data_IF_284313149670
#
_entry.id   IF_284313149670
#
_cell.length_a   1.000
_cell.length_b   1.000
_cell.length_c   1.000
_cell.angle_alpha   90.00
_cell.angle_beta   90.00
_cell.angle_gamma   90.00
#
_symmetry.space_group_name_H-M   'P 1'
#
loop_
_entity.id
_entity.type
_entity.pdbx_description
1 polymer ?
#
# COMPACT_ATOMS: atom_id res chain seq x y z
N UNK A 1 -16.55 26.54 13.06
CA UNK A 1 -16.28 24.54 12.97
C UNK A 1 -16.94 23.91 13.17
N UNK A 2 -17.41 22.86 12.90
CA UNK A 2 -18.38 21.68 13.31
C UNK A 2 -17.79 20.93 14.26
N UNK A 3 -18.93 20.42 15.40
CA UNK A 3 -18.59 19.76 16.27
C UNK A 3 -17.91 18.43 15.97
N UNK A 4 -17.24 17.47 17.26
CA UNK A 4 -16.85 16.36 17.29
C UNK A 4 -18.07 15.26 17.13
N UNK A 5 -18.99 15.55 17.24
CA UNK A 5 -20.28 14.58 17.75
C UNK A 5 -20.67 14.94 16.23
N UNK A 6 -20.91 16.15 15.35
CA UNK A 6 -21.31 15.92 14.47
C UNK A 6 -21.12 16.05 13.24
N UNK A 7 -19.26 15.69 13.41
CA UNK A 7 -18.87 14.83 12.49
C UNK A 7 -18.46 13.25 12.46
N UNK A 8 -18.65 13.11 13.71
CA UNK A 8 -18.48 11.26 13.90
C UNK A 8 -19.61 10.93 12.90
N UNK A 9 -21.02 11.19 12.59
CA UNK A 9 -21.53 9.99 11.56
C UNK A 9 -20.87 10.24 10.56
N UNK A 10 -20.29 11.28 9.44
CA UNK A 10 -19.53 11.48 8.42
C UNK A 10 -18.27 10.56 8.41
N UNK A 11 -17.61 10.63 9.46
CA UNK A 11 -15.97 9.93 9.63
C UNK A 11 -16.83 7.97 9.43
N UNK A 12 -17.96 7.83 10.23
CA UNK A 12 -18.05 6.44 10.07
C UNK A 12 -18.95 5.99 8.53
N UNK A 13 -19.69 7.02 7.77
CA UNK A 13 -19.85 6.96 6.57
C UNK A 13 -19.18 6.60 5.64
N UNK A 14 -18.24 7.97 5.34
CA UNK A 14 -16.55 7.50 4.62
C UNK A 14 -16.32 6.07 4.71
N UNK A 15 -16.45 4.67 5.89
CA UNK A 15 -16.05 3.78 5.91
C UNK A 15 -17.18 3.05 5.50
N UNK A 16 -18.42 3.11 4.81
CA UNK A 16 -19.24 2.02 4.95
C UNK A 16 -18.95 1.40 3.37
N UNK A 17 -19.42 0.15 3.63
CA UNK A 17 -19.20 -0.40 2.35
C UNK A 17 -19.96 -0.43 1.22
N UNK A 18 -21.12 0.86 1.35
CA UNK A 18 -22.11 1.43 0.23
C UNK A 18 -20.99 2.55 -0.34
N UNK A 19 -20.46 2.86 -1.98
CA UNK A 19 -19.77 3.23 -2.43
C UNK A 19 -20.35 4.88 -2.62
N UNK A 20 -21.77 4.88 -2.16
CA UNK A 20 -22.67 6.22 -2.90
C UNK A 20 -22.40 6.72 -1.44
N UNK A 21 -23.22 5.90 -0.52
CA UNK A 21 -22.93 6.60 0.89
C UNK A 21 -21.64 7.41 1.24
N UNK A 22 -20.69 6.50 1.43
CA UNK A 22 -19.13 7.14 0.71
C UNK A 22 -18.93 8.63 0.15
N UNK A 23 -19.33 8.69 -0.95
CA UNK A 23 -19.36 9.82 -1.91
C UNK A 23 -19.63 11.57 -1.55
N UNK A 24 -21.49 10.89 -1.10
CA UNK A 24 -22.20 12.08 -0.14
C UNK A 24 -21.51 12.07 1.17
N UNK A 25 -21.16 11.27 2.02
CA UNK A 25 -20.08 12.26 2.61
C UNK A 25 -18.46 12.90 2.78
N UNK A 26 -18.18 12.31 1.80
CA UNK A 26 -16.99 13.11 1.30
C UNK A 26 -17.85 14.16 0.97
N UNK A 27 -18.29 14.53 -0.25
CA UNK A 27 -18.99 15.99 -0.38
C UNK A 27 -19.03 16.91 0.47
N UNK A 28 -20.05 16.52 1.73
CA UNK A 28 -19.76 17.45 3.07
C UNK A 28 -19.04 17.03 3.90
N UNK A 29 -18.01 16.13 3.53
CA UNK A 29 -16.76 16.91 4.06
C UNK A 29 -15.71 17.97 3.42
N UNK A 30 -15.82 17.45 1.75
CA UNK A 30 -15.50 18.73 0.98
C UNK A 30 -15.65 20.09 1.26
N UNK A 31 -17.21 20.41 1.51
CA UNK A 31 -17.68 21.98 1.95
C UNK A 31 -17.44 22.16 3.63
N UNK A 32 -17.27 21.19 4.10
CA UNK A 32 -16.45 21.75 5.22
C UNK A 32 -15.27 22.27 5.30
N UNK A 33 -14.33 21.72 4.37
CA UNK A 33 -13.14 21.76 4.40
C UNK A 33 -12.91 23.42 3.35
N UNK A 34 -14.20 23.69 2.37
CA UNK A 34 -13.95 24.81 1.46
C UNK A 34 -14.50 25.98 2.76
N UNK A 35 -15.41 25.78 3.87
CA UNK A 35 -15.95 26.92 4.43
C UNK A 35 -14.98 26.75 6.22
N UNK A 36 -13.71 26.38 5.60
CA UNK A 36 -12.88 25.75 7.06
C UNK A 36 -13.69 25.53 8.11
N UNK A 37 -14.42 25.14 8.29
CA UNK A 37 -15.18 24.38 9.25
C UNK A 37 -14.81 22.96 9.55
N UNK A 38 -13.79 22.16 9.14
CA UNK A 38 -13.35 21.22 9.82
C UNK A 38 -12.35 21.25 10.71
N UNK A 39 -12.17 20.64 11.65
CA UNK A 39 -10.62 20.48 12.75
C UNK A 39 -10.06 19.65 11.61
N UNK A 40 -8.69 20.09 11.61
CA UNK A 40 -7.27 20.03 10.63
C UNK A 40 -6.53 20.11 11.65
N UNK A 41 -5.47 19.58 11.60
CA UNK A 41 -3.78 20.22 11.24
C UNK A 41 -3.27 20.30 11.22
N UNK A 42 -2.53 21.39 10.80
CA UNK A 42 -2.02 22.13 10.10
C UNK A 42 -0.98 21.27 8.79
N UNK A 43 -0.92 22.05 7.52
CA UNK A 43 0.45 21.38 6.64
C UNK A 43 1.25 20.82 7.42
N UNK A 44 1.97 20.18 6.94
CA UNK A 44 2.94 19.67 6.95
C UNK A 44 3.31 18.26 6.26
N UNK A 45 4.90 18.13 6.36
CA UNK A 45 5.72 17.55 5.83
C UNK A 45 5.72 15.58 6.03
N UNK A 46 4.96 15.55 6.83
CA UNK A 46 4.50 13.93 7.12
C UNK A 46 3.57 13.57 5.78
N UNK A 47 3.67 12.05 5.72
CA UNK A 47 3.30 11.64 4.35
C UNK A 47 2.81 10.19 4.74
N UNK A 48 1.98 9.04 4.09
CA UNK A 48 2.02 7.61 3.68
C UNK A 48 1.97 7.37 2.57
N UNK A 49 2.42 7.00 1.67
CA UNK A 49 2.70 6.74 0.33
C UNK A 49 2.31 5.47 0.21
N UNK A 50 2.04 4.27 1.57
CA UNK A 50 1.98 2.96 1.20
C UNK A 50 0.70 2.55 2.39
N UNK A 51 -0.61 2.66 1.27
CA UNK A 51 -1.64 2.27 2.64
C UNK A 51 -2.30 1.14 1.56
N UNK A 52 -2.78 0.11 2.44
CA UNK A 52 -3.65 -0.93 1.81
C UNK A 52 -4.92 -0.30 1.96
N UNK A 53 -6.06 -0.64 1.37
CA UNK A 53 -7.72 -0.11 1.60
C UNK A 53 -8.45 -1.50 1.79
N UNK A 54 -9.72 -1.63 2.22
CA UNK A 54 -10.92 -2.06 1.99
C UNK A 54 -10.87 -3.17 0.74
N UNK A 55 -10.41 -2.92 -0.63
CA UNK A 55 -10.43 -3.61 -1.66
C UNK A 55 -9.45 -4.30 -1.53
N UNK A 56 -8.27 -4.44 -1.06
CA UNK A 56 -7.15 -5.83 -0.83
C UNK A 56 -7.27 -6.51 0.74
N UNK A 57 -6.92 -5.45 1.60
CA UNK A 57 -6.66 -5.69 3.14
C UNK A 57 -6.65 -4.20 4.15
N UNK A 58 -7.36 -4.10 4.70
CA UNK A 58 -7.37 -3.30 5.80
C UNK A 58 -7.88 -3.39 7.32
N UNK A 59 -7.07 -3.65 8.38
CA UNK A 59 -7.25 -4.33 9.53
C UNK A 59 -8.68 -3.21 10.34
N UNK A 60 -9.17 -2.09 9.99
CA UNK A 60 -9.69 -1.27 10.07
C UNK A 60 -11.01 -0.52 9.05
N UNK A 61 -11.11 -1.85 7.76
CA UNK A 61 -11.81 -1.10 7.01
C UNK A 61 -11.44 -0.04 6.45
N UNK A 62 -11.06 0.69 6.46
CA UNK A 62 -10.32 2.17 5.99
C UNK A 62 -10.37 1.79 4.16
N UNK A 63 -11.48 2.73 3.84
CA UNK A 63 -11.81 2.78 2.29
C UNK A 63 -10.89 4.00 1.77
N UNK A 64 -10.63 3.92 0.61
CA UNK A 64 -10.17 4.89 -0.12
C UNK A 64 -10.44 6.29 0.10
N UNK A 65 -12.06 6.60 0.51
CA UNK A 65 -12.54 7.90 1.09
C UNK A 65 -12.01 8.57 2.26
N UNK A 66 -11.85 7.48 2.70
CA UNK A 66 -11.70 7.43 4.58
C UNK A 66 -9.85 7.71 4.87
N UNK A 67 -9.21 7.06 3.65
CA UNK A 67 -7.44 7.74 4.07
C UNK A 67 -7.43 8.89 3.29
N UNK A 68 -7.81 9.50 2.29
CA UNK A 68 -8.25 10.55 1.80
C UNK A 68 -8.29 11.56 2.73
N UNK A 69 -9.63 11.22 3.46
CA UNK A 69 -10.66 12.57 5.04
C UNK A 69 -9.31 12.49 5.77
N UNK A 70 -8.51 11.07 6.11
CA UNK A 70 -7.31 10.88 7.33
C UNK A 70 -5.99 12.46 6.57
N UNK A 71 -5.57 11.81 5.27
CA UNK A 71 -4.52 12.53 4.90
C UNK A 71 -4.86 14.23 5.12
N UNK A 72 -6.32 14.70 4.74
CA UNK A 72 -6.71 16.05 4.73
C UNK A 72 -7.02 16.65 6.33
N UNK A 73 -7.61 15.67 6.75
CA UNK A 73 -7.75 16.39 8.47
C UNK A 73 -5.88 16.30 9.27
N UNK A 74 -5.03 15.28 9.18
CA UNK A 74 -3.99 15.61 9.53
C UNK A 74 -2.87 16.34 9.02
N UNK A 75 -3.47 17.07 8.13
CA UNK A 75 -2.38 17.90 7.25
C UNK A 75 -1.26 17.10 6.38
N UNK A 76 -1.18 15.71 6.36
CA UNK A 76 -0.63 15.34 5.65
C UNK A 76 0.07 16.21 3.78
N UNK A 77 1.39 15.80 3.94
CA UNK A 77 2.15 16.44 2.49
C UNK A 77 1.45 15.24 1.56
N UNK A 78 1.00 14.59 1.01
CA UNK A 78 0.77 13.52 0.42
C UNK A 78 0.37 11.82 1.16
N UNK A 79 -0.57 11.46 0.25
CA UNK A 79 -0.99 9.96 0.85
C UNK A 79 -1.20 8.81 -0.47
N UNK A 80 -1.02 8.09 -0.32
CA UNK A 80 -0.93 6.88 -1.40
C UNK A 80 -1.42 5.73 -1.09
N UNK A 81 -2.54 5.02 -2.02
CA UNK A 81 -2.72 3.69 -1.73
C UNK A 81 -1.87 2.60 -2.46
N UNK A 82 -1.94 1.34 -1.98
CA UNK A 82 -1.43 -0.10 -2.64
C UNK A 82 -2.04 -1.15 -2.55
N UNK A 83 -2.91 -1.35 -3.08
CA UNK A 83 -3.65 -2.84 -2.72
C UNK A 83 -3.07 -3.92 -3.60
N UNK A 84 -3.10 -5.41 -2.57
CA UNK A 84 -2.60 -6.14 -3.50
C UNK A 84 -3.73 -6.93 -4.54
N UNK A 85 -3.06 -6.95 -5.64
CA UNK A 85 -3.27 -7.95 -6.93
C UNK A 85 -4.42 -7.04 -7.57
N UNK A 86 -4.49 -6.15 -6.96
CA UNK A 86 -5.97 -5.05 -7.38
C UNK A 86 -5.75 -3.68 -7.71
N UNK A 87 -6.57 -3.48 -8.68
CA UNK A 87 -6.65 -1.61 -9.01
C UNK A 87 -8.28 -0.92 -8.41
N UNK A 88 -8.85 -1.83 -8.37
CA UNK A 88 -10.03 -1.15 -8.40
C UNK A 88 -10.75 0.04 -7.13
N UNK A 89 -9.73 0.59 -6.16
CA UNK A 89 -9.64 1.41 -5.52
C UNK A 89 -8.71 2.68 -5.83
N UNK A 90 -8.64 2.69 -7.70
CA UNK A 90 -7.64 4.00 -7.96
C UNK A 90 -8.98 4.77 -7.86
N UNK A 91 -9.90 4.76 -8.71
CA UNK A 91 -10.90 6.28 -8.89
C UNK A 91 -11.46 6.29 -8.02
N UNK A 92 -11.50 5.77 -6.98
CA UNK A 92 -12.11 5.92 -5.90
C UNK A 92 -11.20 7.24 -4.54
N UNK A 93 -9.89 6.46 -4.84
CA UNK A 93 -9.20 7.28 -4.16
C UNK A 93 -8.75 8.65 -4.94
N UNK A 94 -8.21 8.62 -6.05
CA UNK A 94 -8.32 9.90 -6.87
C UNK A 94 -9.21 10.43 -6.84
N UNK A 95 -10.42 10.20 -7.23
CA UNK A 95 -11.80 10.92 -6.94
C UNK A 95 -11.89 11.70 -5.73
N UNK A 96 -11.83 11.09 -4.00
CA UNK A 96 -11.52 11.56 -3.28
C UNK A 96 -10.37 12.57 -3.23
N UNK A 97 -8.97 12.51 -3.34
CA UNK A 97 -8.04 13.46 -3.25
C UNK A 97 -8.07 14.23 -3.67
N UNK A 98 -8.99 14.21 -5.12
CA UNK A 98 -8.96 15.76 -6.00
C UNK A 98 -10.13 16.62 -5.31
N UNK A 99 -10.96 15.71 -4.85
CA UNK A 99 -12.32 16.96 -4.20
C UNK A 99 -11.80 17.58 -2.68
N UNK A 100 -10.83 16.49 -2.15
CA UNK A 100 -9.91 17.25 -0.70
C UNK A 100 -8.74 17.95 -1.15
N UNK A 101 -8.75 18.13 -2.11
CA UNK A 101 -7.16 18.94 -2.63
C UNK A 101 -6.05 18.34 -1.67
N UNK A 102 -5.84 17.25 -1.83
CA UNK A 102 -4.12 16.53 -1.33
C UNK A 102 -3.66 16.09 -2.21
N UNK A 103 -2.20 15.92 -1.92
CA UNK A 103 -1.53 15.03 -3.01
C UNK A 103 -1.14 13.85 -2.77
N UNK A 104 -1.87 12.77 -4.37
CA UNK A 104 -2.13 11.80 -4.02
C UNK A 104 -0.95 10.45 -5.13
N UNK A 105 -0.76 9.23 -4.95
CA UNK A 105 -0.79 8.06 -5.41
C UNK A 105 -1.71 6.79 -5.17
N UNK A 106 -1.79 6.11 -6.72
CA UNK A 106 -2.44 5.21 -6.35
C UNK A 106 -1.16 4.10 -7.19
N UNK A 107 -1.64 2.68 -6.72
CA UNK A 107 -0.51 1.82 -6.46
C UNK A 107 -1.29 0.54 -6.51
N UNK A 108 -0.22 -0.48 -7.03
CA UNK A 108 -0.66 -2.01 -6.88
C UNK A 108 0.55 -2.83 -5.98
N UNK A 109 0.58 -3.56 -5.14
CA UNK A 109 1.49 -4.72 -4.88
C UNK A 109 1.13 -5.78 -5.21
N UNK A 110 1.87 -6.74 -5.55
CA UNK A 110 2.15 -8.39 -5.85
C UNK A 110 3.38 -8.96 -5.38
N UNK A 111 2.92 -10.45 -5.41
CA UNK A 111 4.20 -11.00 -5.44
C UNK A 111 4.76 -11.37 -7.25
N UNK A 112 6.03 -11.26 -7.18
CA UNK A 112 6.54 -11.86 -8.39
C UNK A 112 7.77 -13.18 -8.35
N UNK A 113 8.03 -13.55 -8.93
CA UNK A 113 9.35 -14.81 -9.22
C UNK A 113 10.44 -13.85 -9.60
N UNK A 114 11.50 -13.87 -9.22
CA UNK A 114 12.79 -13.18 -9.81
C UNK A 114 13.78 -14.22 -10.12
N UNK A 115 13.72 -14.19 -11.31
CA UNK A 115 14.76 -15.41 -11.42
C UNK A 115 16.51 -15.13 -11.00
N UNK A 116 16.63 -14.12 -11.17
CA UNK A 116 17.98 -13.75 -10.66
C UNK A 116 18.74 -14.25 -9.28
N UNK A 117 17.71 -13.78 -8.25
CA UNK A 117 17.60 -14.40 -7.20
C UNK A 117 17.14 -15.26 -6.98
N UNK A 118 16.73 -16.85 -7.81
CA UNK A 118 15.91 -17.65 -7.53
C UNK A 118 16.58 -18.37 -6.17
N UNK A 119 17.79 -18.28 -5.82
CA UNK A 119 18.21 -19.40 -4.57
C UNK A 119 18.15 -18.43 -3.32
N UNK A 120 17.69 -17.32 -3.30
CA UNK A 120 17.91 -16.61 -2.09
C UNK A 120 16.60 -15.76 -1.53
N UNK A 121 16.12 -15.75 -0.16
CA UNK A 121 15.32 -15.23 -0.07
C UNK A 121 15.64 -13.53 -0.02
N UNK A 122 14.18 -12.66 -0.63
CA UNK A 122 14.47 -11.39 -0.78
C UNK A 122 14.23 -10.38 0.15
N UNK A 123 12.57 -9.97 -0.18
CA UNK A 123 11.46 -9.32 0.74
C UNK A 123 10.19 -10.32 1.43
N UNK A 124 10.45 -11.17 0.50
CA UNK A 124 9.73 -12.19 1.06
C UNK A 124 10.41 -13.43 2.03
N UNK A 125 10.13 -13.30 3.27
CA UNK A 125 11.15 -14.09 3.98
C UNK A 125 10.88 -15.61 4.07
N UNK A 126 12.27 -16.17 3.57
CA UNK A 126 11.58 -17.82 3.90
C UNK A 126 11.13 -18.37 2.30
N UNK A 127 11.16 -17.76 1.48
CA UNK A 127 10.68 -17.75 0.28
C UNK A 127 11.57 -17.35 -0.99
N UNK A 128 12.63 -18.07 -1.21
CA UNK A 128 13.63 -17.90 -2.12
C UNK A 128 13.14 -17.61 -3.85
N UNK A 129 13.31 -16.54 -4.23
CA UNK A 129 13.24 -15.80 -5.41
C UNK A 129 11.56 -15.41 -6.21
N UNK A 130 10.99 -15.39 -4.50
CA UNK A 130 9.66 -14.10 -4.35
C UNK A 130 10.19 -13.12 -4.09
N UNK A 131 9.48 -11.98 -4.85
CA UNK A 131 9.64 -10.85 -4.08
C UNK A 131 8.35 -10.09 -3.90
N UNK A 132 8.09 -9.13 -3.31
CA UNK A 132 7.06 -8.07 -3.06
C UNK A 132 7.76 -7.20 -4.07
N UNK A 133 6.76 -6.23 -5.10
CA UNK A 133 7.15 -5.68 -6.12
C UNK A 133 5.99 -4.59 -5.93
N UNK A 134 6.06 -3.84 -6.58
CA UNK A 134 5.11 -2.45 -6.88
C UNK A 134 4.96 -1.76 -8.15
N UNK A 135 3.90 -1.62 -8.51
CA UNK A 135 3.39 -0.15 -9.49
C UNK A 135 3.16 1.35 -8.55
N UNK A 136 3.59 2.07 -8.55
CA UNK A 136 3.07 3.34 -7.90
C UNK A 136 2.77 4.58 -9.11
N UNK A 137 1.92 5.54 -8.98
CA UNK A 137 1.68 6.56 -9.99
C UNK A 137 0.60 6.29 -11.13
N UNK A 138 -0.50 5.04 -10.63
CA UNK A 138 -1.53 5.20 -11.29
C UNK A 138 -2.59 6.13 -11.20
N UNK A 139 -2.90 6.78 -12.48
CA UNK A 139 -3.62 7.86 -12.81
C UNK A 139 -5.34 7.63 -13.28
N UNK A 140 -5.76 5.87 -12.95
CA UNK A 140 -7.11 5.66 -13.84
C UNK A 140 -6.66 3.84 -13.13
N UNK A 141 -7.91 3.39 -12.59
CA UNK A 141 -8.03 1.82 -12.95
C UNK A 141 -8.21 1.20 -13.88
N UNK A 142 -8.60 2.07 -15.16
CA UNK A 142 -8.57 1.67 -16.38
C UNK A 142 -7.70 0.62 -16.67
N UNK A 143 -7.48 -0.49 -17.32
CA UNK A 143 -6.22 -0.83 -17.61
C UNK A 143 -6.59 -1.26 -19.50
N UNK A 144 -5.45 -1.04 -19.83
CA UNK A 144 -5.29 -1.00 -21.41
C UNK A 144 -5.08 -1.98 -21.80
N UNK A 145 -5.50 -2.19 -23.47
CA UNK A 145 -6.26 -3.21 -23.65
C UNK A 145 -4.95 -4.30 -23.74
N UNK A 146 -3.93 -4.03 -24.36
CA UNK A 146 -2.50 -4.95 -24.44
C UNK A 146 -2.41 -5.53 -22.68
N UNK A 147 -2.55 -4.90 -21.75
CA UNK A 147 -2.60 -5.27 -20.39
C UNK A 147 -3.62 -6.29 -19.59
N UNK A 148 -4.81 -5.75 -20.26
CA UNK A 148 -5.91 -6.76 -19.40
C UNK A 148 -6.20 -7.99 -19.17
N UNK A 149 -5.33 -9.08 -20.23
CA UNK A 149 -5.21 -10.28 -19.84
C UNK A 149 -4.29 -10.70 -18.64
N UNK A 150 -3.13 -9.66 -18.49
CA UNK A 150 -2.11 -9.84 -17.50
C UNK A 150 -2.87 -9.81 -15.99
N UNK A 151 -3.87 -8.69 -16.09
CA UNK A 151 -4.43 -8.44 -14.90
C UNK A 151 -5.35 -9.16 -14.52
N UNK A 152 -5.97 -9.82 -15.67
CA UNK A 152 -7.13 -11.06 -15.48
C UNK A 152 -6.35 -11.89 -14.61
N UNK A 153 -5.61 -12.48 -15.18
CA UNK A 153 -4.71 -13.73 -14.92
C UNK A 153 -4.34 -13.85 -13.16
N UNK A 154 -3.55 -12.48 -13.12
CA UNK A 154 -3.31 -12.05 -11.83
C UNK A 154 -4.02 -12.38 -10.40
N UNK A 155 -5.73 -11.58 -11.11
CA UNK A 155 -6.31 -11.70 -10.20
C UNK A 155 -7.40 -13.43 -10.25
N UNK A 156 -6.81 -14.57 -10.89
CA UNK A 156 -7.90 -15.23 -11.41
C UNK A 156 -6.87 -16.10 -10.33
N UNK A 157 -5.94 -16.10 -10.57
CA UNK A 157 -4.56 -16.71 -9.51
C UNK A 157 -4.59 -16.51 -8.00
N UNK A 158 -4.87 -15.27 -7.65
CA UNK A 158 -4.89 -15.10 -6.27
C UNK A 158 -5.85 -15.47 -5.89
N UNK A 159 -7.36 -15.73 -6.73
CA UNK A 159 -8.78 -15.86 -6.15
C UNK A 159 -8.37 -17.79 -5.83
N UNK A 160 -8.20 -18.05 -6.91
CA UNK A 160 -7.66 -19.76 -6.46
C UNK A 160 -7.07 -20.02 -5.87
N UNK A 161 -5.91 -19.00 -5.13
CA UNK A 161 -5.20 -19.70 -4.09
C UNK A 161 -5.74 -19.57 -3.13
N UNK A 162 -6.96 -18.75 -2.67
CA UNK A 162 -7.79 -18.66 -1.50
C UNK A 162 -8.56 -19.89 -1.46
N UNK A 163 -8.99 -20.10 -2.70
CA UNK A 163 -10.35 -21.20 -2.78
C UNK A 163 -9.55 -21.93 -2.56
N UNK A 164 -8.53 -22.57 -2.43
CA UNK A 164 -7.43 -23.82 -2.35
C UNK A 164 -7.13 -23.91 -1.03
N UNK A 165 -6.82 -22.83 -0.09
CA UNK A 165 -6.63 -22.65 0.96
C UNK A 165 -7.24 -23.11 1.81
N UNK A 166 -8.95 -22.62 1.34
CA UNK A 166 -10.22 -22.61 1.84
C UNK A 166 -10.45 -24.06 2.28
N UNK A 167 -9.94 -24.58 1.15
CA UNK A 167 -10.29 -26.40 1.06
C UNK A 167 -9.11 -26.98 2.44
N UNK A 168 -8.27 -26.86 2.27
CA UNK A 168 -7.23 -27.35 3.29
C UNK A 168 -7.43 -26.84 4.57
N UNK A 169 -7.97 -25.43 4.84
CA UNK A 169 -8.27 -24.75 6.18
C UNK A 169 -9.39 -25.78 6.85
N UNK A 170 -10.46 -25.98 6.01
CA UNK A 170 -11.74 -26.16 6.22
C UNK A 170 -11.46 -27.60 7.08
N UNK A 171 -10.95 -28.21 6.88
CA UNK A 171 -10.48 -30.14 6.97
C UNK A 171 -10.16 -29.68 8.29
N UNK A 172 -8.82 -28.79 8.51
CA UNK A 172 -8.23 -28.69 10.07
C UNK A 172 -9.69 -28.06 11.14
N UNK A 173 -10.56 -27.14 10.25
CA UNK A 173 -11.44 -26.40 11.44
C UNK A 173 -12.63 -26.98 11.99
N UNK A 174 -12.81 -28.15 11.28
CA UNK A 174 -14.09 -28.66 10.91
C UNK A 174 -14.70 -28.41 12.62
N UNK A 175 -15.63 -28.44 12.97
CA UNK A 175 -17.15 -28.13 11.64
C UNK A 175 -17.27 -26.66 11.31
N UNK A 176 -16.26 -25.58 11.74
CA UNK A 176 -16.43 -24.51 11.16
C UNK A 176 -15.27 -24.60 10.07
N UNK A 177 -16.54 -24.81 8.43
CA UNK A 177 -16.30 -24.72 7.10
C UNK A 177 -16.58 -23.42 6.48
N UNK A 178 -15.82 -22.76 5.82
CA UNK A 178 -15.91 -21.70 4.63
C UNK A 178 -16.70 -21.96 3.32
N UNK A 179 -17.18 -21.33 2.43
CA UNK A 179 -17.97 -21.23 1.76
C UNK A 179 -17.43 -20.09 0.73
N UNK A 180 -16.24 -19.82 -0.26
CA UNK A 180 -15.92 -18.97 -0.70
C UNK A 180 -16.78 -17.37 -0.89
N UNK A 181 -17.76 -18.25 -1.65
CA UNK A 181 -18.90 -17.05 -2.46
C UNK A 181 -19.53 -16.61 -1.44
N UNK A 182 -20.35 -17.44 -0.31
CA UNK A 182 -20.73 -16.74 1.24
C UNK A 182 -20.19 -16.70 2.16
N UNK A 183 -19.07 -16.72 2.24
CA UNK A 183 -19.01 -16.33 3.34
C UNK A 183 -17.29 -15.15 3.36
N UNK A 184 -16.96 -15.34 2.15
CA UNK A 184 -15.68 -14.62 2.09
C UNK A 184 -15.54 -13.06 0.83
N UNK A 185 -16.09 -13.73 0.34
CA UNK A 185 -16.60 -12.36 -0.91
C UNK A 185 -17.18 -11.08 -0.72
N UNK A 186 -17.92 -11.34 0.68
CA UNK A 186 -18.67 -9.69 0.63
C UNK A 186 -17.38 -9.19 1.97
N UNK A 187 -16.14 -9.88 2.26
CA UNK A 187 -15.76 -9.66 3.34
C UNK A 187 -14.48 -8.10 2.57
N UNK A 188 -14.68 -7.77 1.25
CA UNK A 188 -13.70 -7.20 0.30
C UNK A 188 -14.36 -6.47 -0.89
N UNK A 189 -14.41 -5.16 -0.91
CA UNK A 189 -15.25 -5.08 -2.28
C UNK A 189 -14.42 -5.68 -3.60
N UNK A 190 -15.36 -5.72 -4.56
CA UNK A 190 -14.67 -6.31 -5.89
C UNK A 190 -14.15 -7.81 -5.85
N UNK A 191 -14.00 -8.47 -4.58
CA UNK A 191 -14.05 -9.93 -4.09
C UNK A 191 -12.56 -10.40 -4.00
N UNK A 192 -11.37 -9.55 -4.10
CA UNK A 192 -10.39 -9.22 -3.80
C UNK A 192 -10.18 -10.16 -2.74
N UNK A 193 -10.20 -11.65 -2.21
CA UNK A 193 -10.02 -11.74 -0.67
C UNK A 193 -8.05 -12.14 -0.58
N UNK A 194 -8.19 -11.96 0.79
CA UNK A 194 -6.65 -12.04 0.95
C UNK A 194 -6.84 -13.40 2.44
N UNK A 195 -5.51 -13.73 2.87
CA UNK A 195 -5.43 -14.69 3.85
C UNK A 195 -5.81 -14.23 5.12
N UNK A 196 -5.93 -12.41 5.54
CA UNK A 196 -6.42 -12.21 6.56
C UNK A 196 -8.30 -12.13 6.66
N UNK A 197 -8.83 -12.01 5.16
CA UNK A 197 -9.94 -11.99 5.19
C UNK A 197 -11.15 -13.47 5.61
N UNK A 198 -9.87 -14.47 5.17
CA UNK A 198 -10.27 -15.69 5.81
C UNK A 198 -10.27 -16.60 7.42
N UNK A 199 -9.31 -15.28 8.01
CA UNK A 199 -9.17 -15.24 9.43
C UNK A 199 -10.31 -14.72 10.04
N UNK A 200 -10.43 -14.00 9.54
CA UNK A 200 -11.95 -12.79 9.85
C UNK A 200 -13.44 -14.08 9.53
N UNK A 201 -13.43 -14.24 8.37
CA UNK A 201 -14.61 -15.21 7.88
C UNK A 201 -14.38 -15.99 9.22
N UNK A 202 -13.56 -17.37 9.38
CA UNK A 202 -13.33 -18.58 10.23
C UNK A 202 -13.75 -18.10 11.91
N UNK A 203 -13.21 -16.78 12.31
CA UNK A 203 -13.38 -16.33 13.78
C UNK A 203 -14.73 -15.90 13.93
N UNK A 204 -15.19 -15.62 12.68
CA UNK A 204 -16.89 -14.74 12.70
C UNK A 204 -18.03 -16.01 12.69
N UNK A 205 -17.58 -17.14 11.69
CA UNK A 205 -18.17 -18.36 11.12
C UNK A 205 -18.07 -19.03 13.15
N UNK A 206 -17.28 -19.57 13.15
CA UNK A 206 -17.15 -19.95 14.96
C UNK A 206 -17.96 -19.27 15.98
N UNK A 207 -17.81 -18.36 15.67
CA UNK A 207 -18.43 -17.52 17.32
C UNK A 207 -20.37 -17.63 16.50
N UNK A 208 -20.63 -17.51 15.49
CA UNK A 208 -22.06 -17.95 15.14
C UNK A 208 -22.48 -19.14 15.44
N UNK A 209 -21.55 -20.84 15.20
CA UNK A 209 -21.68 -21.57 15.46
C UNK A 209 -21.69 -22.49 16.90
N UNK A 210 -21.06 -21.87 17.94
CA UNK A 210 -20.95 -22.05 18.96
C UNK A 210 -20.89 -21.00 19.92
N UNK A 211 -22.68 -20.67 20.63
CA UNK A 211 -23.45 -19.76 21.15
C UNK A 211 -22.72 -19.95 22.79
N UNK A 212 -22.41 -20.61 23.50
CA UNK A 212 -21.11 -21.09 24.74
C UNK A 212 -19.76 -21.16 24.60
N UNK A 213 -19.61 -20.13 25.24
CA UNK A 213 -18.06 -19.73 25.50
C UNK A 213 -17.32 -20.57 25.65
N UNK A 214 -17.35 -21.10 26.97
CA UNK A 214 -16.90 -22.50 26.59
C UNK A 214 -16.41 -23.10 25.83
N UNK A 215 -17.04 -23.37 25.66
CA UNK A 215 -17.33 -24.56 24.28
C UNK A 215 -16.57 -23.72 22.79
N UNK A 216 -16.88 -22.57 22.59
CA UNK A 216 -16.01 -21.67 21.68
C UNK A 216 -14.36 -21.88 21.99
N UNK A 217 -13.93 -21.35 23.26
CA UNK A 217 -12.77 -21.90 23.53
C UNK A 217 -11.87 -23.07 23.66
N UNK A 218 -13.06 -24.20 24.03
CA UNK A 218 -12.55 -25.59 23.59
C UNK A 218 -12.40 -25.82 22.09
N UNK A 219 -13.15 -25.45 21.56
CA UNK A 219 -13.22 -25.67 19.80
C UNK A 219 -11.33 -24.75 19.57
N UNK A 220 -11.13 -23.59 19.77
CA UNK A 220 -10.22 -22.32 19.62
C UNK A 220 -9.09 -23.41 20.07
N UNK A 221 -8.57 -23.89 21.80
CA UNK A 221 -7.86 -24.54 22.27
C UNK A 221 -7.19 -25.80 21.22
N UNK A 222 -8.69 -26.82 21.11
CA UNK A 222 -8.19 -27.83 20.27
C UNK A 222 -7.67 -27.73 18.91
N UNK A 223 -8.18 -26.82 18.16
CA UNK A 223 -7.86 -26.60 16.50
C UNK A 223 -6.47 -26.04 16.59
N UNK A 224 -6.19 -24.70 17.15
CA UNK A 224 -4.71 -24.11 17.37
C UNK A 224 -3.58 -24.63 17.81
N UNK A 225 -4.09 -25.54 18.76
CA UNK A 225 -3.21 -26.20 19.68
C UNK A 225 -2.52 -25.34 20.50
N UNK A 226 -3.27 -24.44 21.19
CA UNK A 226 -3.12 -23.68 22.62
C UNK A 226 -3.61 -24.34 23.78
N UNK A 227 -3.14 -23.97 24.78
CA UNK A 227 -3.73 -24.20 26.38
C UNK A 227 -5.43 -23.50 26.26
N UNK A 228 -6.33 -23.93 27.25
CA UNK A 228 -7.65 -23.38 27.37
C UNK A 228 -7.69 -22.04 27.78
N UNK A 229 -6.65 -21.95 28.72
CA UNK A 229 -6.43 -20.08 29.03
C UNK A 229 -6.01 -19.28 28.35
N UNK A 230 -5.54 -19.59 27.33
CA UNK A 230 -5.16 -19.28 26.62
C UNK A 230 -6.06 -18.47 25.63
N UNK A 231 -7.05 -19.77 24.75
CA UNK A 231 -8.04 -19.15 24.26
C UNK A 231 -9.09 -18.64 24.71
N UNK A 232 -9.02 -19.00 25.73
CA UNK A 232 -10.50 -17.86 26.99
C UNK A 232 -9.85 -16.26 26.30
N UNK A 233 -8.20 -16.05 26.71
CA UNK A 233 -8.09 -14.72 26.27
C UNK A 233 -8.53 -14.02 24.93
N UNK A 234 -8.09 -15.14 23.94
CA UNK A 234 -7.97 -14.86 22.56
C UNK A 234 -9.49 -14.53 21.67
N UNK A 235 -10.31 -15.08 22.59
CA UNK A 235 -11.71 -14.57 21.79
C UNK A 235 -12.51 -14.01 22.62
N UNK A 236 -11.51 -12.81 23.75
CA UNK A 236 -12.09 -11.33 23.88
C UNK A 236 -11.42 -10.38 22.94
N UNK A 237 -10.23 -11.20 21.86
CA UNK A 237 -8.88 -9.84 21.21
C UNK A 237 -9.34 -10.94 19.49
N UNK A 238 -9.95 -9.86 18.62
CA UNK A 238 -10.66 -10.66 17.27
C UNK A 238 -9.32 -10.55 16.43
N UNK A 239 -8.37 -9.24 16.81
CA UNK A 239 -7.03 -9.11 16.43
C UNK A 239 -6.23 -9.96 16.20
N UNK A 240 -5.97 -10.52 17.83
CA UNK A 240 -4.81 -11.95 18.37
C UNK A 240 -5.18 -13.21 17.96
N UNK A 241 -6.82 -13.30 17.72
CA UNK A 241 -7.20 -14.97 17.28
C UNK A 241 -7.19 -14.66 16.07
N UNK A 242 -7.52 -13.97 15.37
CA UNK A 242 -7.24 -13.68 13.34
C UNK A 242 -5.70 -13.82 13.31
N UNK A 243 -4.67 -13.07 14.03
CA UNK A 243 -3.46 -13.68 13.72
C UNK A 243 -3.02 -15.02 14.19
N UNK A 244 -3.76 -15.42 15.27
CA UNK A 244 -3.25 -17.07 15.74
C UNK A 244 -3.79 -18.19 14.56
N UNK A 245 -4.85 -17.60 14.18
CA UNK A 245 -5.47 -19.09 12.83
C UNK A 245 -4.47 -18.13 12.06
N UNK A 246 -4.11 -17.32 11.52
CA UNK A 246 -3.62 -17.00 10.37
C UNK A 246 -2.04 -18.07 10.44
N UNK A 247 -1.49 -17.93 12.24
CA UNK A 247 0.08 -18.84 12.25
C UNK A 247 -0.22 -20.00 12.36
N UNK A 248 -1.29 -20.81 12.68
CA UNK A 248 -1.53 -22.15 13.01
C UNK A 248 -1.85 -22.89 11.78
N UNK A 249 -2.67 -21.94 10.78
CA UNK A 249 -3.20 -22.12 9.91
C UNK A 249 -2.35 -22.33 8.16
N UNK A 250 -2.28 -21.22 7.85
CA UNK A 250 -1.79 -20.95 6.75
C UNK A 250 -0.45 -20.33 6.36
N UNK A 251 0.81 -20.19 7.95
CA UNK A 251 2.36 -19.93 7.41
C UNK A 251 2.70 -21.33 7.46
N UNK A 252 3.94 -21.49 7.17
CA UNK A 252 4.79 -22.40 6.97
C UNK A 252 4.53 -23.30 8.24
N UNK A 253 4.27 -24.62 7.39
CA UNK A 253 3.75 -25.67 8.86
C UNK A 253 2.37 -25.80 8.94
N UNK A 254 1.57 -24.95 8.65
CA UNK A 254 0.51 -24.76 8.92
C UNK A 254 -0.73 -25.39 7.29
N UNK A 255 -1.88 -26.41 7.67
CA UNK A 255 -2.40 -26.90 6.84
C UNK A 255 -2.64 -26.34 5.53
N UNK A 256 -2.82 -24.89 5.57
CA UNK A 256 -3.42 -24.02 4.36
C UNK A 256 -1.94 -23.58 3.55
N UNK A 257 -0.75 -23.72 4.75
CA UNK A 257 0.35 -23.48 3.91
C UNK A 257 0.68 -24.01 2.17
N UNK A 258 1.09 -22.98 1.59
CA UNK A 258 1.25 -23.40 -0.13
C UNK A 258 2.62 -22.76 -0.49
N UNK A 259 3.37 -23.44 -0.41
CA UNK A 259 5.05 -23.11 -0.34
C UNK A 259 4.95 -22.66 -1.84
N UNK A 260 5.36 -21.42 -2.31
CA UNK A 260 5.63 -20.64 -3.64
C UNK A 260 6.39 -21.39 -4.32
N UNK A 261 6.20 -21.58 -5.80
CA UNK A 261 6.89 -21.90 -7.21
C UNK A 261 7.41 -21.41 -7.37
N UNK A 262 7.95 -20.84 -8.91
CA UNK A 262 7.87 -20.07 -9.76
C UNK A 262 7.08 -19.75 -10.58
N UNK A 263 6.22 -20.87 -10.77
CA UNK A 263 5.06 -20.39 -11.28
C UNK A 263 3.93 -19.78 -10.46
N UNK A 264 3.93 -19.96 -8.95
CA UNK A 264 2.86 -18.74 -8.20
C UNK A 264 2.41 -18.05 -8.30
N UNK A 265 3.49 -17.48 -9.00
CA UNK A 265 3.77 -15.68 -9.08
C UNK A 265 4.50 -15.22 -10.86
N UNK A 266 3.56 -14.01 -11.64
CA UNK A 266 4.01 -13.53 -12.45
C UNK A 266 5.61 -13.37 -12.30
N UNK A 267 6.67 -13.02 -13.38
CA UNK A 267 7.95 -13.25 -13.55
C UNK A 267 7.80 -11.43 -13.24
N UNK A 268 9.15 -10.87 -12.70
CA UNK A 268 9.09 -9.51 -12.38
C UNK A 268 9.29 -8.91 -13.36
N UNK A 269 9.91 -9.09 -14.54
CA UNK A 269 9.95 -8.52 -16.43
C UNK A 269 7.92 -8.28 -16.69
N UNK A 270 7.71 -9.22 -16.58
CA UNK A 270 6.01 -9.19 -16.79
C UNK A 270 5.31 -8.61 -16.53
N UNK A 271 5.92 -8.07 -14.77
CA UNK A 271 4.96 -7.49 -13.81
C UNK A 271 5.29 -5.83 -14.57
N UNK A 272 6.55 -5.36 -14.81
CA UNK A 272 6.94 -4.39 -14.79
C UNK A 272 6.44 -4.13 -15.86
N UNK A 273 6.49 -4.93 -17.13
CA UNK A 273 5.59 -4.59 -18.32
C UNK A 273 3.83 -4.27 -18.12
N UNK A 274 3.39 -4.37 -17.09
CA UNK A 274 2.04 -4.07 -17.00
C UNK A 274 2.20 -2.81 -16.52
N UNK A 275 3.14 -2.76 -15.37
CA UNK A 275 3.01 -1.53 -14.91
C UNK A 275 3.43 -0.24 -15.94
N UNK A 276 4.37 -0.36 -16.18
CA UNK A 276 4.79 0.82 -17.66
C UNK A 276 3.49 0.93 -18.87
N UNK A 277 3.04 0.21 -19.50
CA UNK A 277 1.75 -0.04 -20.26
C UNK A 277 0.68 0.92 -19.71
N UNK A 278 0.48 0.55 -18.53
CA UNK A 278 -0.53 1.18 -17.04
C UNK A 278 0.31 2.67 -16.98
N UNK A 279 1.43 3.26 -17.59
CA UNK A 279 1.98 5.06 -17.41
C UNK A 279 2.39 5.19 -16.04
N UNK A 280 2.28 3.59 -14.85
CA UNK A 280 2.91 3.72 -13.39
C UNK A 280 4.41 3.39 -13.86
N UNK A 281 5.28 3.76 -12.34
CA UNK A 281 6.58 3.33 -12.01
C UNK A 281 6.65 2.12 -11.83
N UNK A 282 7.18 0.96 -12.08
CA UNK A 282 7.61 -0.50 -11.49
C UNK A 282 8.41 0.11 -10.33
N UNK A 283 8.59 -0.35 -8.83
CA UNK A 283 9.05 -0.28 -7.40
C UNK A 283 9.21 -1.21 -6.76
N UNK A 284 10.72 -1.01 -6.56
CA UNK A 284 11.24 -1.68 -5.62
C UNK A 284 10.60 -1.74 -4.11
N UNK A 285 10.03 -2.92 -3.53
CA UNK A 285 10.03 -3.27 -2.52
C UNK A 285 11.12 -3.83 -1.71
N UNK A 286 11.45 -2.86 -0.64
CA UNK A 286 12.25 -3.43 0.46
C UNK A 286 12.22 -3.62 1.83
N UNK A 287 12.16 -4.91 2.56
CA UNK A 287 11.81 -5.07 4.10
C UNK A 287 12.67 -4.63 4.95
N UNK A 288 14.08 -5.00 5.10
CA UNK A 288 15.08 -4.90 6.28
C UNK A 288 16.66 -4.57 5.51
N UNK A 289 16.84 -5.25 4.69
CA UNK A 289 18.27 -5.36 3.93
C UNK A 289 18.96 -6.55 5.00
N UNK A 290 18.36 -7.31 5.52
CA UNK A 290 18.58 -8.77 6.27
C UNK A 290 18.87 -9.67 5.65
N UNK A 291 17.87 -10.28 4.67
CA UNK A 291 18.06 -11.08 3.57
C UNK A 291 19.03 -11.22 2.66
N UNK A 292 19.41 -12.53 2.24
CA UNK A 292 20.17 -13.04 1.39
C UNK A 292 20.08 -12.17 0.01
N UNK A 293 19.35 -11.53 -0.12
CA UNK A 293 19.09 -11.06 -1.60
C UNK A 293 18.71 -9.62 -1.02
N UNK A 294 18.72 -8.92 -0.28
CA UNK A 294 18.73 -7.41 0.12
C UNK A 294 19.94 -7.32 0.45
N UNK A 295 20.90 -7.97 1.25
CA UNK A 295 21.82 -8.02 2.03
C UNK A 295 23.44 -7.11 0.95
N UNK A 296 23.19 -7.50 -0.39
CA UNK A 296 23.84 -7.34 -1.57
C UNK A 296 22.99 -5.88 -2.28
N UNK A 297 23.22 -4.66 -1.62
CA UNK A 297 22.07 -3.30 -2.00
C UNK A 297 22.35 -3.26 -3.26
N UNK A 298 23.85 -3.12 -3.87
CA UNK A 298 24.13 -2.82 -5.08
C UNK A 298 23.38 -3.51 -6.27
N UNK A 299 23.82 -4.65 -6.11
CA UNK A 299 23.42 -6.09 -6.88
C UNK A 299 21.96 -5.82 -6.78
N UNK A 300 21.33 -5.52 -5.71
CA UNK A 300 19.90 -6.00 -5.56
C UNK A 300 19.08 -4.74 -6.71
N UNK A 301 19.48 -3.61 -6.41
CA UNK A 301 18.99 -2.06 -7.28
C UNK A 301 19.47 -2.51 -8.10
N UNK A 302 20.44 -2.54 -8.82
CA UNK A 302 21.02 -2.63 -10.22
C UNK A 302 20.21 -4.01 -11.17
N UNK A 303 19.96 -4.93 -10.39
CA UNK A 303 19.39 -5.75 -11.29
C UNK A 303 17.80 -5.15 -11.40
N UNK A 304 17.27 -4.61 -10.29
CA UNK A 304 16.14 -3.99 -10.51
C UNK A 304 16.01 -3.07 -11.28
N UNK A 305 16.73 -2.15 -11.66
CA UNK A 305 16.63 -0.40 -12.11
C UNK A 305 16.90 -1.31 -13.84
N UNK A 306 18.21 -2.40 -14.20
CA UNK A 306 17.93 -2.98 -15.45
C UNK A 306 16.93 -3.70 -15.86
N UNK A 307 15.49 -3.89 -15.04
CA UNK A 307 14.01 -4.45 -15.28
C UNK A 307 13.07 -3.22 -15.20
N UNK A 308 13.71 -2.01 -15.39
CA UNK A 308 12.56 -1.11 -15.16
C UNK A 308 12.25 -0.42 -14.43
N UNK A 309 12.87 -1.17 -12.57
CA UNK A 309 12.28 -0.40 -11.99
C UNK A 309 13.14 1.12 -11.92
N UNK A 310 12.14 2.16 -11.21
CA UNK A 310 12.66 3.41 -11.12
C UNK A 310 12.31 4.56 -10.17
N UNK A 311 12.14 3.78 -8.90
CA UNK A 311 11.80 4.16 -7.34
C UNK A 311 11.65 2.75 -6.62
N UNK A 312 11.97 3.26 -5.23
CA UNK A 312 12.45 2.39 -4.05
C UNK A 312 11.10 2.82 -3.02
N UNK A 313 10.63 1.77 -1.85
CA UNK A 313 9.56 1.95 -1.55
C UNK A 313 10.19 0.92 -0.16
N UNK A 314 9.40 1.77 1.08
CA UNK A 314 10.37 1.16 2.24
C UNK A 314 9.02 1.66 3.28
N UNK A 315 9.06 -0.09 4.03
CA UNK A 315 8.13 0.50 5.68
C UNK A 315 8.79 0.92 6.41
N UNK A 316 9.76 2.11 7.24
CA UNK A 316 10.80 2.38 7.94
C UNK A 316 10.47 2.48 9.57
N UNK A 317 9.36 2.82 9.75
CA UNK A 317 9.43 2.84 11.43
C UNK A 317 9.06 1.39 11.99
N UNK A 318 8.67 0.49 10.86
CA UNK A 318 8.35 -1.11 10.95
C UNK A 318 10.12 -1.96 11.75
N UNK A 319 10.70 -1.18 10.97
CA UNK A 319 12.20 -1.73 11.66
C UNK A 319 13.09 -1.13 13.17
N UNK A 320 11.64 -0.23 13.45
CA UNK A 320 12.18 0.57 14.63
C UNK A 320 11.00 -0.49 16.59
N UNK A 321 12.67 -1.09 16.71
CA UNK A 321 11.95 -1.73 17.78
C UNK A 321 12.35 -1.47 19.11
N UNK A 322 11.67 -0.81 20.13
CA UNK A 322 11.49 0.56 21.20
C UNK A 322 12.10 -0.49 22.16
N UNK A 323 11.53 -1.82 22.57
CA UNK A 323 12.00 -2.90 23.40
C UNK A 323 13.60 -3.55 22.93
N UNK A 324 14.64 -3.21 21.49
CA UNK A 324 15.24 -3.72 21.29
C UNK A 324 16.37 -3.16 20.46
N UNK A 325 17.22 -2.06 21.20
CA UNK A 325 17.77 -0.97 20.74
C UNK A 325 19.18 -1.65 19.71
N UNK A 326 19.57 -2.81 20.50
CA UNK A 326 20.88 -3.08 19.18
C UNK A 326 19.84 -3.90 18.25
N UNK A 327 19.32 -4.25 18.18
CA UNK A 327 18.02 -4.64 16.99
C UNK A 327 17.56 -3.44 16.06
N UNK A 328 17.31 -2.24 16.30
CA UNK A 328 16.86 -1.07 15.70
C UNK A 328 17.89 -0.59 15.23
N UNK A 329 19.11 -0.78 15.69
CA UNK A 329 20.42 -0.20 15.64
C UNK A 329 21.15 -0.58 14.14
N UNK A 330 20.77 -2.13 14.49
CA UNK A 330 21.12 -3.01 12.92
C UNK A 330 20.45 -2.46 11.92
N UNK A 331 19.21 -2.51 11.68
CA UNK A 331 17.97 -2.17 11.12
C UNK A 331 18.34 -0.75 10.29
N UNK A 332 18.40 0.24 11.48
CA UNK A 332 18.87 1.52 11.05
C UNK A 332 20.17 1.76 9.96
N UNK A 333 20.89 0.31 10.20
CA UNK A 333 22.62 0.61 9.37
C UNK A 333 21.98 0.44 8.00
N UNK A 334 21.65 -1.01 8.13
CA UNK A 334 20.89 -1.09 6.52
C UNK A 334 20.02 0.05 5.79
N UNK A 335 18.99 0.60 6.68
CA UNK A 335 18.11 1.66 5.72
C UNK A 335 19.46 2.45 5.79
N UNK A 336 20.16 2.99 6.24
CA UNK A 336 21.12 4.01 5.97
C UNK A 336 21.94 3.32 4.87
N UNK A 337 22.41 2.23 4.29
CA UNK A 337 23.03 1.65 3.26
C UNK A 337 22.34 1.77 1.95
N UNK A 338 20.95 1.03 1.99
CA UNK A 338 19.96 1.32 1.30
C UNK A 338 19.09 2.70 0.51
N UNK A 339 19.73 3.58 1.31
CA UNK A 339 19.20 4.68 1.09
C UNK A 339 20.04 5.73 0.27
N UNK A 340 21.33 5.28 0.69
CA UNK A 340 22.92 5.73 0.58
C UNK A 340 22.71 5.73 -1.11
N UNK A 341 23.02 4.15 -1.48
CA UNK A 341 22.96 3.42 -2.67
C UNK A 341 21.51 4.19 -3.46
N UNK A 342 20.85 4.17 -3.05
CA UNK A 342 19.90 5.28 -4.28
C UNK A 342 19.72 6.80 -4.44
N UNK A 343 20.34 7.12 -3.15
CA UNK A 343 20.61 8.72 -3.48
C UNK A 343 22.12 8.76 -4.83
N UNK A 344 22.81 8.11 -4.39
CA UNK A 344 24.13 7.62 -5.69
C UNK A 344 23.95 7.39 -6.57
N UNK A 345 22.37 6.49 -6.96
CA UNK A 345 21.79 6.09 -8.33
C UNK A 345 20.61 6.66 -8.67
N UNK A 346 20.49 8.45 -7.44
CA UNK A 346 19.52 9.06 -7.94
C UNK A 346 17.97 8.41 -8.26
N UNK A 347 17.99 7.35 -7.83
CA UNK A 347 16.69 7.04 -7.29
C UNK A 347 15.55 7.03 -6.28
N UNK A 348 14.64 7.66 -6.42
CA UNK A 348 13.62 7.96 -5.61
C UNK A 348 13.20 7.36 -4.42
N UNK A 349 12.65 7.51 -3.19
CA UNK A 349 12.85 6.72 -1.62
C UNK A 349 11.46 7.16 -1.36
N UNK A 350 10.49 6.61 -1.81
CA UNK A 350 8.71 6.59 -0.80
C UNK A 350 9.06 5.64 0.26
N UNK A 351 8.15 6.24 1.31
CA UNK A 351 7.84 5.47 2.83
C UNK A 351 6.45 5.33 2.78
N UNK A 352 5.77 4.42 3.50
CA UNK A 352 5.00 4.49 4.43
C UNK A 352 4.55 3.47 4.95
N UNK A 353 3.47 3.52 5.52
CA UNK A 353 3.29 1.86 7.29
C UNK A 353 2.40 1.05 6.69
N UNK A 354 2.58 0.44 5.23
CA UNK A 354 1.64 -0.53 5.05
C UNK A 354 0.37 -0.50 5.48
N UNK A 355 -0.10 -0.19 6.18
CA UNK A 355 -1.62 0.38 6.80
C UNK A 355 -2.98 -0.56 6.64
N UNK A 356 -2.08 -2.12 6.61
CA UNK A 356 -3.07 -3.08 6.42
C UNK A 356 -3.51 -3.76 8.03
N UNK A 357 -2.44 -3.72 8.84
CA UNK A 357 -2.80 -4.52 9.94
C UNK A 357 -3.17 -3.68 11.24
N UNK A 358 -4.33 -3.97 12.28
CA UNK A 358 -4.40 -3.28 13.22
C UNK A 358 -2.98 -2.79 14.24
N UNK A 359 -3.26 -1.94 14.76
CA UNK A 359 -2.00 -1.22 15.92
C UNK A 359 -0.56 -0.60 14.58
N UNK A 360 -0.94 -0.66 13.52
CA UNK A 360 0.13 0.31 12.77
C UNK A 360 0.22 1.83 13.04
N UNK A 361 0.88 2.51 12.78
CA UNK A 361 0.89 3.96 12.95
C UNK A 361 0.74 4.29 11.71
N UNK A 362 -0.01 5.70 11.58
CA UNK A 362 -0.93 6.11 10.86
C UNK A 362 0.04 6.60 9.34
N UNK A 363 1.00 6.98 10.07
CA UNK A 363 2.15 7.90 9.17
C UNK A 363 3.45 7.27 9.88
N UNK A 364 4.89 7.55 9.20
CA UNK A 364 5.84 6.64 9.32
C UNK A 364 6.62 7.96 10.39
N UNK A 365 7.45 8.38 11.18
CA UNK A 365 7.34 9.52 12.01
C UNK A 365 9.19 9.82 11.83
N UNK A 366 9.32 10.11 11.16
CA UNK A 366 10.27 11.37 10.19
C UNK A 366 11.19 12.05 10.54
N UNK A 367 10.62 12.59 12.02
CA UNK A 367 11.46 13.51 12.91
C UNK A 367 11.89 13.06 14.10
N UNK A 368 11.34 11.45 13.89
CA UNK A 368 12.44 10.75 15.62
C UNK A 368 13.90 10.82 14.97
N UNK A 369 14.94 10.72 15.90
CA UNK A 369 16.16 10.18 15.86
C UNK A 369 17.15 9.31 14.51
N UNK A 370 16.06 8.34 14.35
CA UNK A 370 16.71 7.27 13.60
C UNK A 370 16.21 7.44 11.98
N UNK A 371 15.26 8.39 11.77
CA UNK A 371 14.74 9.01 10.40
C UNK A 371 14.97 9.98 9.90
N UNK A 372 14.93 11.53 11.15
CA UNK A 372 15.32 12.68 10.54
C UNK A 372 16.38 12.98 9.09
N UNK A 373 17.74 12.01 9.17
CA UNK A 373 18.78 12.38 8.13
C UNK A 373 18.31 11.96 6.88
N UNK A 374 17.04 11.62 6.90
CA UNK A 374 16.34 11.10 5.87
C UNK A 374 15.49 11.86 5.33
N UNK A 375 15.03 11.96 5.84
CA UNK A 375 13.85 12.63 5.81
C UNK A 375 13.23 13.56 4.93
N UNK A 376 14.44 14.38 4.06
CA UNK A 376 14.64 15.42 3.12
C UNK A 376 14.23 14.36 1.59
N UNK A 377 15.38 13.15 2.00
CA UNK A 377 14.46 12.03 0.92
C UNK A 377 13.39 11.83 0.84
N UNK A 378 12.70 11.12 1.54
CA UNK A 378 11.36 10.87 1.63
C UNK A 378 10.81 11.45 1.30
N UNK A 379 10.51 13.30 1.73
CA UNK A 379 9.46 14.23 1.05
C UNK A 379 10.16 14.50 -0.49
N UNK A 380 10.98 14.32 -0.25
CA UNK A 380 11.34 14.43 -2.22
C UNK A 380 10.63 13.29 -2.74
N UNK A 381 10.65 12.08 -2.41
CA UNK A 381 10.16 10.95 -3.13
C UNK A 381 8.71 10.91 -3.06
N UNK A 382 8.13 11.58 -2.02
CA UNK A 382 6.39 11.83 -1.98
C UNK A 382 6.01 12.87 -2.95
N UNK A 383 7.09 13.92 -2.79
CA UNK A 383 6.57 14.72 -4.36
C UNK A 383 7.06 14.48 -5.21
N UNK A 384 7.76 13.68 -5.93
CA UNK A 384 7.92 13.23 -7.24
C UNK A 384 7.06 12.13 -7.55
N UNK A 385 6.35 11.33 -6.59
CA UNK A 385 5.20 10.64 -6.95
C UNK A 385 4.08 11.69 -7.31
N UNK A 386 3.71 12.05 -6.14
CA UNK A 386 2.79 13.06 -6.51
C UNK A 386 2.68 13.92 -7.93
N UNK A 387 4.00 14.46 -8.30
CA UNK A 387 4.21 15.50 -9.54
C UNK A 387 3.58 14.08 -10.39
N UNK A 388 4.65 13.16 -10.67
CA UNK A 388 4.22 11.93 -11.51
C UNK A 388 2.79 11.65 -11.92
N UNK A 389 1.93 11.56 -10.51
CA UNK A 389 0.43 11.24 -10.80
C UNK A 389 -0.19 12.22 -11.67
N UNK A 390 -0.02 13.81 -11.32
CA UNK A 390 -1.16 14.62 -11.66
C UNK A 390 -0.27 14.65 -13.53
N UNK A 391 1.14 14.54 -13.33
CA UNK A 391 1.08 14.47 -14.95
C UNK A 391 1.33 13.33 -15.92
N UNK A 392 0.77 12.93 -15.30
CA UNK A 392 0.63 11.17 -16.30
C UNK A 392 -0.70 11.66 -16.45
N UNK A 393 -1.84 12.78 -15.95
CA UNK A 393 -2.98 12.71 -17.00
C UNK A 393 -2.79 13.47 -18.36
N UNK A 394 -1.41 14.01 -18.25
CA UNK A 394 -1.22 14.58 -19.76
C UNK A 394 -0.34 13.88 -21.00
N UNK A 395 -0.32 11.97 -20.30
CA UNK A 395 0.92 11.54 -20.74
C UNK A 395 2.04 11.69 -20.48
N UNK A 396 2.27 12.83 -19.56
CA UNK A 396 3.75 13.02 -19.45
C UNK A 396 4.32 12.94 -17.78
N UNK A 397 4.00 11.34 -17.49
CA UNK A 397 4.17 10.67 -16.38
C UNK A 397 6.02 10.63 -16.28
N UNK A 398 6.74 10.00 -15.06
CA UNK A 398 7.71 9.97 -14.73
C UNK A 398 8.69 9.26 -16.02
N UNK A 399 8.19 8.40 -16.40
CA UNK A 399 8.84 7.21 -17.35
C UNK A 399 8.34 7.65 -18.86
N UNK A 400 7.47 8.18 -19.18
CA UNK A 400 7.08 8.43 -20.34
C UNK A 400 7.82 8.95 -21.15
N UNK A 401 7.09 8.43 -22.67
CA UNK A 401 8.11 9.09 -23.86
C UNK A 401 8.50 10.59 -23.56
N UNK A 402 7.58 11.36 -23.45
CA UNK A 402 7.55 12.85 -23.14
C UNK A 402 8.84 13.21 -22.37
N UNK A 403 8.70 12.49 -20.53
CA UNK A 403 9.83 12.85 -20.03
C UNK A 403 11.26 12.46 -20.10
N UNK A 404 11.51 11.37 -20.78
CA UNK A 404 12.51 10.25 -21.33
C UNK A 404 12.87 11.63 -22.61
N UNK A 405 12.55 11.80 -23.55
CA UNK A 405 13.13 13.06 -24.42
C UNK A 405 13.41 14.68 -23.97
N UNK A 406 12.61 15.20 -23.23
CA UNK A 406 12.54 16.53 -22.24
C UNK A 406 13.51 16.39 -21.28
N UNK A 407 13.94 15.35 -20.51
CA UNK A 407 14.49 15.10 -19.34
C UNK A 407 15.14 14.09 -18.98
N UNK A 408 15.90 13.70 -20.12
CA UNK A 408 17.10 12.64 -20.26
C UNK A 408 17.44 11.78 -18.75
N UNK A 409 18.07 12.96 -18.12
CA UNK A 409 18.74 12.35 -16.99
C UNK A 409 17.47 12.35 -15.93
N UNK A 410 18.04 11.10 -14.98
CA UNK A 410 17.03 10.63 -14.31
C UNK A 410 17.18 11.81 -12.37
N UNK A 411 18.61 12.40 -12.42
CA UNK A 411 18.19 13.58 -11.69
C UNK A 411 17.92 14.98 -12.04
N UNK A 412 17.79 15.24 -13.49
CA UNK A 412 16.71 16.36 -13.97
C UNK A 412 15.43 15.97 -13.82
N UNK A 413 15.33 14.56 -14.09
CA UNK A 413 13.45 14.31 -13.84
C UNK A 413 13.76 14.26 -12.11
N UNK A 414 14.16 14.11 -11.26
CA UNK A 414 13.71 14.06 -9.83
C UNK A 414 13.56 15.36 -9.60
N UNK A 415 14.81 16.39 -10.17
CA UNK A 415 14.20 17.91 -9.46
C UNK A 415 12.71 18.25 -9.67
N UNK A 416 12.94 18.02 -11.60
CA UNK A 416 11.53 18.12 -11.87
C UNK A 416 9.96 17.69 -11.24
N UNK A 417 10.27 16.50 -11.57
CA UNK A 417 8.75 16.21 -10.56
C UNK A 417 8.36 16.36 -8.90
N UNK A 418 10.00 16.48 -8.49
CA UNK A 418 9.60 17.12 -6.81
C UNK A 418 9.02 18.25 -6.48
N UNK A 419 9.81 19.27 -8.35
CA UNK A 419 8.96 20.49 -7.83
C UNK A 419 7.60 20.71 -8.51
N UNK A 420 7.21 19.93 -8.81
CA UNK A 420 5.52 19.73 -9.46
C UNK A 420 5.01 19.62 -8.18
N UNK A 421 5.33 17.97 -7.34
CA UNK A 421 4.71 17.91 -6.07
C UNK A 421 4.80 18.71 -5.37
N UNK A 422 5.74 20.14 -5.19
CA UNK A 422 5.94 21.05 -4.11
C UNK A 422 4.83 22.19 -4.64
N UNK A 423 4.52 22.30 -5.67
CA UNK A 423 3.91 23.83 -5.97
C UNK A 423 2.46 23.51 -6.27
N UNK A 424 2.06 22.08 -6.89
CA UNK A 424 0.99 21.59 -7.60
C UNK A 424 0.55 20.98 -6.19
N UNK A 425 -1.21 21.26 -6.12
CA UNK A 425 -2.05 20.25 -5.68
C UNK A 425 -3.29 19.87 -6.67
N UNK A 426 -3.68 18.98 -6.91
CA UNK A 426 -5.15 18.70 -8.02
C UNK A 426 -5.64 19.84 -7.94
N UNK A 427 -6.19 21.31 -7.31
CA UNK A 427 -7.24 22.03 -7.64
C UNK A 427 -6.24 22.95 -8.38
N UNK A 428 -5.05 22.90 -7.80
CA UNK A 428 -4.00 24.00 -8.66
C UNK A 428 -3.79 23.64 -10.27
N UNK A 429 -3.64 22.35 -10.32
CA UNK A 429 -3.49 21.44 -10.93
C UNK A 429 -4.80 21.53 -12.51
N UNK A 430 -5.54 21.24 -12.16
CA UNK A 430 -6.75 21.96 -12.93
C UNK A 430 -7.50 23.16 -12.95
N UNK A 431 -6.42 24.25 -12.66
CA UNK A 431 -6.62 25.69 -12.93
C UNK A 431 -5.65 25.98 -14.22
N UNK A 432 -5.01 25.54 -14.65
CA UNK A 432 -4.01 25.21 -15.83
C UNK A 432 -4.72 25.14 -16.98
N UNK A 433 -5.32 26.41 -17.79
CA UNK A 433 -5.84 25.62 -19.26
C UNK A 433 -5.19 25.17 -20.21
N UNK A 434 -4.07 25.46 -20.41
CA UNK A 434 -3.20 24.49 -21.39
C UNK A 434 -1.41 24.22 -20.49
N UNK A 435 -1.52 23.42 -20.54
CA UNK A 435 0.53 22.91 -20.24
C UNK A 435 1.55 22.76 -21.72
N UNK A 436 2.19 23.71 -21.12
CA UNK A 436 3.60 24.01 -22.18
C UNK A 436 3.72 22.73 -22.49
N UNK A 437 4.12 22.73 -23.53
CA UNK A 437 4.95 21.45 -24.03
C UNK A 437 6.13 20.99 -23.87
N UNK A 438 7.44 21.59 -23.90
CA UNK A 438 8.18 21.60 -23.31
C UNK A 438 8.99 21.53 -21.70
N UNK A 439 9.44 20.96 -21.20
CA UNK A 439 9.70 20.88 -19.56
C UNK A 439 10.40 22.40 -19.13
N UNK A 440 11.16 23.20 -20.16
CA UNK A 440 11.43 23.90 -19.90
C UNK A 440 10.61 25.31 -19.24
N UNK A 441 9.45 25.49 -20.29
CA UNK A 441 9.02 26.06 -20.40
C UNK A 441 7.62 26.04 -19.23
N UNK A 442 7.30 24.60 -19.21
CA UNK A 442 6.48 24.43 -17.72
C UNK A 442 7.40 24.29 -16.58
N UNK A 443 8.82 24.43 -15.94
CA UNK A 443 9.98 24.74 -15.15
C UNK A 443 9.26 25.96 -14.89
N UNK A 444 9.71 27.02 -16.52
CA UNK A 444 9.30 28.59 -15.73
C UNK A 444 8.30 28.77 -15.19
N UNK A 445 7.10 28.26 -15.56
CA UNK A 445 5.67 28.25 -14.95
C UNK A 445 5.53 28.11 -13.73
N UNK A 446 6.34 27.00 -13.37
CA UNK A 446 5.75 26.22 -11.91
C UNK A 446 6.98 27.20 -11.10
N UNK A 447 8.21 27.61 -11.53
CA UNK A 447 8.77 27.93 -10.50
C UNK A 447 8.30 29.83 -10.18
N UNK A 448 7.07 30.13 -10.91
CA UNK A 448 6.52 31.45 -10.73
C UNK A 448 5.71 31.27 -9.48
N UNK A 449 5.07 29.95 -9.04
CA UNK A 449 4.16 29.76 -8.02
C UNK A 449 5.08 29.56 -6.85
N UNK A 450 4.16 30.26 -6.00
CA UNK A 450 4.69 29.74 -4.56
C UNK A 450 4.73 28.22 -4.20
N UNK A 451 5.59 27.72 -2.96
CA UNK A 451 5.32 26.25 -2.82
C UNK A 451 4.32 26.34 -2.00
N UNK A 452 3.48 25.20 -1.95
CA UNK A 452 2.40 24.59 -1.05
C UNK A 452 2.98 24.64 0.44
N UNK A 453 2.17 25.15 1.47
CA UNK A 453 2.50 24.76 2.76
C UNK A 453 3.50 23.42 2.96
#
# INVERSE_FOLDING_TARGET
>A
MISKEELRPLELELNSPDRAIRKNALAEIAELCRNRQLPSEPAGTLHNMHCHTCYSYNGYNYTPAYIAYLAKKSGWLAAGIIDFDVLDAVEEFRESAEELDINYSCGIETRVFFKELADVSINSPGEPGIAYHLGLGFDTGEIPPCAREFAHTMRAQAAARIKKIIGLVNDKLDPVRLDFEKDVTALTPAGNATERHLCQAYREKAEALFTRRETLAEFWSAKLGIPAAEAVKLIDNPVKLEAKIRSATMKKGGVGYIAPTPQSFPPLEAFNSFILECGAIPTIAWLNGLSGGEADVDRLLDLHIGKGAAMLNIIPDRNCYPDNPARTARHLAELDRVVAACVERDLPVVIGTEMNAPGLKLVDDINCEGLRKHAETFIAGARILAGHTLFSKLSRGYLSDWAKRELPGRRERNAFYARLGECLTPSRFETVREWPESAEKVKSMIDSIEPTA
#
